data_IF_285764788251
#
_entry.id   IF_285764788251
#
_cell.length_a   1.000
_cell.length_b   1.000
_cell.length_c   1.000
_cell.angle_alpha   90.00
_cell.angle_beta   90.00
_cell.angle_gamma   90.00
#
_symmetry.space_group_name_H-M   'P 1'
#
loop_
_entity.id
_entity.type
_entity.pdbx_description
1 polymer ?
#
# COMPACT_ATOMS: atom_id res chain seq x y z
N UNK A 1 -30.16 -23.09 -6.36
CA UNK A 1 -28.37 -23.78 -5.23
C UNK A 1 -27.74 -23.87 -5.70
N UNK A 2 -26.39 -24.34 -4.88
CA UNK A 2 -24.97 -25.13 -5.44
C UNK A 2 -25.60 -26.83 -4.80
N UNK A 3 -25.46 -27.61 -5.57
CA UNK A 3 -25.56 -29.05 -5.93
C UNK A 3 -24.25 -29.72 -4.78
N UNK A 4 -25.24 -31.24 -4.06
CA UNK A 4 -24.00 -31.17 -2.82
C UNK A 4 -22.99 -32.04 -3.38
N UNK A 5 -22.62 -32.13 -4.99
CA UNK A 5 -21.92 -32.56 -5.70
C UNK A 5 -20.76 -32.06 -5.60
N UNK A 6 -20.87 -30.34 -5.58
CA UNK A 6 -20.24 -29.08 -5.22
C UNK A 6 -19.01 -29.29 -3.80
N UNK A 7 -20.40 -29.72 -2.72
CA UNK A 7 -19.36 -29.93 -1.19
C UNK A 7 -18.65 -30.83 -1.11
N UNK A 8 -17.24 -31.29 -1.55
CA UNK A 8 -16.09 -32.12 -1.43
C UNK A 8 -14.85 -31.70 -1.01
N UNK A 9 -13.90 -32.10 -0.23
CA UNK A 9 -12.87 -31.50 -0.12
C UNK A 9 -12.17 -31.22 -1.39
N UNK A 10 -12.12 -31.96 -2.20
CA UNK A 10 -11.57 -31.66 -3.77
C UNK A 10 -11.93 -30.06 -4.30
N UNK A 11 -13.37 -30.06 -3.89
CA UNK A 11 -13.58 -28.67 -4.58
C UNK A 11 -14.44 -27.28 -3.74
N UNK A 12 -15.12 -27.38 -3.21
CA UNK A 12 -15.67 -26.18 -2.63
C UNK A 12 -15.52 -26.19 -0.93
N UNK A 13 -15.97 -27.36 -0.39
CA UNK A 13 -14.93 -27.65 0.87
C UNK A 13 -14.20 -27.35 1.53
N UNK A 14 -13.65 -26.86 2.84
CA UNK A 14 -12.52 -25.90 3.02
C UNK A 14 -12.83 -25.80 4.76
N UNK A 15 -12.01 -26.94 5.38
CA UNK A 15 -12.21 -27.16 6.73
C UNK A 15 -13.92 -27.19 7.74
N UNK A 16 -14.53 -26.89 6.44
CA UNK A 16 -16.26 -27.60 7.24
C UNK A 16 -16.98 -25.88 6.66
N UNK A 17 -15.87 -25.21 5.81
CA UNK A 17 -16.96 -23.97 5.51
C UNK A 17 -17.19 -24.46 3.95
N UNK A 18 -17.83 -23.54 2.92
CA UNK A 18 -17.33 -23.38 2.12
C UNK A 18 -16.47 -22.13 1.70
N UNK A 19 -15.57 -22.19 0.58
CA UNK A 19 -14.70 -21.30 0.62
C UNK A 19 -14.92 -21.09 -0.93
N UNK A 20 -15.22 -19.72 -1.32
CA UNK A 20 -14.84 -19.93 -3.26
C UNK A 20 -13.95 -19.20 -3.66
N UNK A 21 -12.54 -18.74 -2.44
CA UNK A 21 -11.80 -18.86 -3.04
C UNK A 21 -10.89 -20.10 -3.99
N UNK A 22 -11.32 -21.56 -3.02
CA UNK A 22 -10.72 -22.01 -3.20
C UNK A 22 -10.96 -22.92 -4.29
N UNK A 23 -12.63 -23.03 -4.33
CA UNK A 23 -13.28 -23.33 -5.91
C UNK A 23 -12.34 -22.50 -6.82
N UNK A 24 -12.95 -21.32 -6.98
CA UNK A 24 -12.23 -20.34 -7.80
C UNK A 24 -10.96 -21.09 -8.47
N UNK A 25 -10.00 -21.06 -7.31
CA UNK A 25 -8.51 -21.74 -8.01
C UNK A 25 -8.95 -23.51 -8.26
N UNK A 26 -9.54 -23.85 -8.21
CA UNK A 26 -9.65 -25.12 -8.67
C UNK A 26 -10.27 -25.38 -9.96
N UNK A 27 -11.52 -24.45 -10.51
CA UNK A 27 -11.93 -24.43 -11.57
C UNK A 27 -11.23 -23.96 -12.65
N UNK A 28 -10.16 -22.28 -12.17
CA UNK A 28 -9.62 -21.78 -13.28
C UNK A 28 -8.67 -22.81 -14.03
N UNK A 29 -8.65 -21.99 -15.43
CA UNK A 29 -7.36 -22.32 -15.96
C UNK A 29 -6.20 -21.62 -15.81
N UNK A 30 -6.38 -20.67 -15.04
CA UNK A 30 -4.64 -19.83 -14.86
C UNK A 30 -5.08 -19.35 -14.01
N UNK A 31 -4.56 -19.23 -12.60
CA UNK A 31 -4.38 -18.46 -11.63
C UNK A 31 -3.66 -17.22 -11.48
N UNK A 32 -3.27 -15.92 -11.10
CA UNK A 32 -2.48 -14.81 -11.36
C UNK A 32 -2.77 -14.07 -10.24
N UNK A 33 -1.63 -13.58 -9.91
CA UNK A 33 -1.67 -12.69 -8.48
C UNK A 33 -0.95 -11.74 -9.13
N UNK A 34 -0.04 -10.79 -7.73
CA UNK A 34 0.31 -9.30 -8.78
C UNK A 34 1.88 -9.03 -8.36
N UNK A 35 2.51 -10.24 -8.47
CA UNK A 35 4.20 -10.38 -8.55
C UNK A 35 4.54 -11.86 -8.52
N UNK A 36 6.07 -12.11 -9.05
CA UNK A 36 6.81 -12.81 -9.27
C UNK A 36 6.89 -13.99 -7.76
N UNK A 37 7.58 -12.75 -7.16
CA UNK A 37 8.19 -13.18 -5.71
C UNK A 37 6.62 -13.61 -5.06
N UNK A 38 5.56 -12.97 -5.15
CA UNK A 38 3.97 -13.41 -4.14
C UNK A 38 3.64 -14.54 -4.76
N UNK A 39 3.37 -14.70 -6.05
CA UNK A 39 3.48 -16.07 -6.56
C UNK A 39 4.28 -17.09 -5.87
N UNK A 40 4.99 -17.22 -5.72
CA UNK A 40 6.28 -18.17 -4.71
C UNK A 40 5.50 -18.04 -3.27
N UNK A 41 5.67 -16.78 -2.62
CA UNK A 41 4.90 -16.98 -1.50
C UNK A 41 3.90 -17.64 -1.20
N UNK A 42 3.12 -17.51 -1.63
CA UNK A 42 1.46 -17.95 -1.79
C UNK A 42 1.32 -19.52 -1.43
N UNK A 43 2.65 -20.25 -2.31
CA UNK A 43 2.74 -21.85 -2.20
C UNK A 43 3.11 -22.45 -0.80
N UNK A 44 3.68 -21.14 0.24
CA UNK A 44 4.16 -21.73 1.65
C UNK A 44 3.19 -21.59 2.80
N UNK A 45 3.37 -22.44 3.35
CA UNK A 45 1.87 -22.23 4.57
C UNK A 45 1.86 -21.22 5.60
N UNK A 46 3.15 -20.66 5.27
CA UNK A 46 2.69 -19.04 6.04
C UNK A 46 1.87 -17.83 5.27
N UNK A 47 2.32 -17.71 4.01
CA UNK A 47 1.44 -16.79 2.79
C UNK A 47 0.30 -17.23 2.20
N UNK A 48 0.26 -18.70 2.29
CA UNK A 48 -0.95 -19.64 1.43
C UNK A 48 -2.21 -19.75 1.83
N UNK A 49 -2.71 -18.91 2.85
CA UNK A 49 -3.88 -19.59 4.08
C UNK A 49 -4.56 -20.55 3.76
N UNK A 50 -3.71 -21.37 3.71
CA UNK A 50 -4.47 -22.95 4.25
C UNK A 50 -4.78 -23.26 2.54
N UNK A 51 -4.37 -22.42 1.43
CA UNK A 51 -4.27 -22.91 -0.11
C UNK A 51 -2.85 -23.44 -0.36
N UNK A 52 -2.29 -22.88 0.42
CA UNK A 52 -1.06 -23.49 -0.24
C UNK A 52 -0.42 -24.60 -0.55
N UNK A 53 -1.54 -25.85 -0.25
CA UNK A 53 -1.31 -27.27 -0.90
C UNK A 53 -1.74 -26.89 -2.31
N UNK A 54 -3.13 -26.73 -2.45
CA UNK A 54 -3.88 -26.35 -3.79
C UNK A 54 -2.32 -25.83 -4.58
N UNK A 55 -2.34 -24.35 -4.09
CA UNK A 55 -1.39 -23.58 -5.01
C UNK A 55 -0.28 -24.69 -5.71
N UNK A 56 0.48 -25.33 -4.27
CA UNK A 56 1.77 -26.30 -5.10
C UNK A 56 0.99 -27.20 -5.86
N UNK A 57 0.09 -27.73 -5.77
CA UNK A 57 -0.56 -28.46 -6.71
C UNK A 57 -0.57 -28.31 -8.37
N UNK A 58 -0.77 -26.93 -8.43
CA UNK A 58 -0.62 -25.99 -9.27
C UNK A 58 0.19 -25.18 -9.91
N UNK A 59 1.65 -24.95 -9.44
CA UNK A 59 2.31 -24.51 -9.51
C UNK A 59 2.64 -23.75 -10.70
N UNK A 60 2.58 -24.69 -11.86
CA UNK A 60 3.02 -24.50 -13.21
C UNK A 60 1.77 -23.42 -13.97
N UNK A 61 0.78 -23.61 -13.36
CA UNK A 61 -0.64 -22.47 -13.40
C UNK A 61 -0.87 -21.00 -12.50
N UNK A 62 0.22 -20.93 -11.95
CA UNK A 62 0.43 -19.85 -10.88
C UNK A 62 1.24 -19.17 -11.55
N UNK A 63 1.01 -17.72 -12.20
CA UNK A 63 1.51 -16.62 -12.42
C UNK A 63 1.44 -15.60 -11.95
N UNK A 64 3.06 -14.56 -11.18
CA UNK A 64 2.98 -13.37 -10.77
C UNK A 64 3.10 -12.31 -11.89
N UNK A 65 2.13 -10.83 -12.23
CA UNK A 65 2.16 -10.17 -12.70
C UNK A 65 2.23 -9.15 -12.39
N UNK A 66 3.27 -8.21 -12.52
CA UNK A 66 3.20 -6.67 -12.14
C UNK A 66 1.99 -5.85 -12.57
N UNK A 67 1.83 -5.12 -11.41
CA UNK A 67 1.01 -4.15 -11.77
C UNK A 67 1.90 -2.79 -12.98
N UNK A 68 1.10 -2.57 -13.95
CA UNK A 68 1.02 -1.30 -14.48
C UNK A 68 1.14 0.23 -13.98
N UNK A 69 2.09 1.30 -14.70
CA UNK A 69 1.76 2.42 -14.37
C UNK A 69 1.61 3.30 -15.53
N UNK A 70 0.89 3.99 -15.17
CA UNK A 70 0.36 4.81 -16.40
C UNK A 70 1.15 6.31 -16.71
N UNK A 71 1.75 5.41 -17.83
CA UNK A 71 2.77 6.71 -17.61
C UNK A 71 2.82 8.03 -18.47
N UNK A 72 0.96 8.46 -19.19
CA UNK A 72 1.06 9.64 -19.46
C UNK A 72 0.50 10.36 -18.41
N UNK A 73 -0.72 9.65 -17.49
CA UNK A 73 -1.29 9.72 -16.42
C UNK A 73 0.11 10.32 -14.83
N UNK A 74 0.74 9.77 -14.94
CA UNK A 74 1.75 9.74 -13.68
C UNK A 74 3.21 10.45 -14.56
N UNK A 75 3.19 11.53 -15.35
CA UNK A 75 4.56 12.09 -15.83
C UNK A 75 4.92 13.47 -15.26
N UNK A 76 5.85 13.17 -14.59
CA UNK A 76 5.62 15.04 -13.49
C UNK A 76 6.54 16.14 -14.69
N UNK A 77 6.88 15.16 -16.10
CA UNK A 77 7.37 16.48 -17.32
C UNK A 77 6.19 16.85 -17.93
N UNK A 78 4.88 16.18 -17.46
CA UNK A 78 3.37 16.81 -18.40
C UNK A 78 2.40 17.20 -17.37
N UNK A 79 2.40 16.76 -16.04
CA UNK A 79 1.80 16.57 -15.53
C UNK A 79 1.37 18.25 -14.25
N UNK A 80 0.04 18.71 -15.49
CA UNK A 80 -0.16 19.89 -14.88
C UNK A 80 -0.50 20.06 -13.23
N UNK A 81 -1.04 18.96 -12.38
CA UNK A 81 -1.47 18.97 -10.90
C UNK A 81 -0.08 19.57 -9.91
N UNK A 82 0.82 19.61 -10.64
CA UNK A 82 1.97 19.65 -9.89
C UNK A 82 2.47 20.99 -10.07
N UNK A 83 2.60 22.00 -8.99
CA UNK A 83 3.26 23.43 -9.21
C UNK A 83 4.63 23.24 -10.23
N UNK A 84 5.28 22.60 -10.59
CA UNK A 84 6.48 22.64 -11.21
C UNK A 84 7.01 21.20 -11.88
N UNK A 85 7.06 21.42 -13.52
CA UNK A 85 7.47 20.22 -13.99
C UNK A 85 9.04 19.98 -13.85
N UNK A 86 9.15 18.43 -13.50
CA UNK A 86 10.78 17.85 -13.46
C UNK A 86 10.78 16.81 -14.06
N UNK A 87 11.41 16.30 -14.71
CA UNK A 87 12.38 14.91 -15.32
C UNK A 87 13.30 14.28 -14.29
N UNK A 88 13.77 13.39 -14.61
CA UNK A 88 14.97 12.40 -14.11
C UNK A 88 16.43 13.46 -14.33
N UNK A 89 16.10 13.79 -15.33
CA UNK A 89 17.91 14.24 -15.92
C UNK A 89 17.70 16.12 -15.20
N UNK A 90 16.38 16.80 -15.10
CA UNK A 90 15.92 17.65 -14.42
C UNK A 90 15.54 17.89 -12.81
N UNK A 91 15.63 17.73 -12.10
CA UNK A 91 14.91 18.05 -10.67
C UNK A 91 14.70 19.18 -10.18
N UNK A 92 14.99 20.48 -10.82
CA UNK A 92 14.95 21.48 -10.22
C UNK A 92 13.18 22.19 -9.86
N UNK A 93 12.66 21.56 -11.19
CA UNK A 93 11.15 21.79 -10.28
C UNK A 93 10.56 20.95 -9.36
N UNK A 94 11.26 20.47 -9.18
CA UNK A 94 11.08 19.67 -7.45
C UNK A 94 11.09 20.22 -6.32
N UNK A 95 12.26 20.79 -6.23
CA UNK A 95 11.98 21.82 -5.22
C UNK A 95 10.86 22.93 -5.07
N UNK A 96 10.28 23.33 -5.85
CA UNK A 96 8.93 24.16 -5.81
C UNK A 96 8.10 23.08 -5.67
N UNK A 97 7.70 21.95 -5.82
CA UNK A 97 6.78 21.63 -5.20
C UNK A 97 7.02 20.65 -4.10
N UNK A 98 8.05 20.49 -3.15
CA UNK A 98 8.66 20.50 -2.09
C UNK A 98 8.01 21.95 -1.15
N UNK A 99 8.89 22.80 -1.64
CA UNK A 99 7.97 24.27 -0.64
C UNK A 99 6.71 24.35 -0.92
N UNK A 100 5.44 24.44 -1.93
CA UNK A 100 4.19 24.30 -1.88
C UNK A 100 3.69 22.90 -1.50
N UNK A 101 4.09 22.14 -1.16
CA UNK A 101 3.76 20.81 -0.05
C UNK A 101 3.82 21.27 1.13
N UNK A 102 5.04 21.68 1.39
CA UNK A 102 4.92 22.42 2.99
C UNK A 102 4.05 23.28 3.21
N UNK A 103 4.27 24.48 2.47
CA UNK A 103 3.09 25.67 2.65
C UNK A 103 1.87 24.86 3.58
N UNK A 104 1.11 24.26 1.69
CA UNK A 104 -0.04 23.53 2.14
C UNK A 104 -0.72 23.40 2.98
N UNK A 105 0.21 22.34 3.95
CA UNK A 105 -0.08 21.31 4.68
C UNK A 105 0.40 21.70 5.92
N UNK A 106 1.04 23.18 6.26
CA UNK A 106 1.26 24.08 7.23
C UNK A 106 2.87 23.26 8.09
N UNK A 107 3.84 22.94 7.16
CA UNK A 107 4.86 22.20 7.69
C UNK A 107 5.87 23.48 7.46
N UNK A 108 6.97 23.54 8.29
CA UNK A 108 8.34 24.45 8.44
C UNK A 108 8.45 24.76 6.70
N UNK A 109 8.70 25.51 5.98
CA UNK A 109 9.59 25.85 4.61
C UNK A 109 10.92 25.77 5.06
N UNK A 110 11.45 24.53 4.36
CA UNK A 110 12.88 24.38 4.13
C UNK A 110 13.32 23.47 3.57
N UNK A 111 14.05 24.05 2.24
CA UNK A 111 14.67 22.96 1.04
C UNK A 111 15.71 21.81 1.62
N UNK A 112 16.17 21.81 2.69
CA UNK A 112 16.93 20.79 3.36
C UNK A 112 16.76 20.00 4.21
N UNK A 113 15.31 19.79 4.77
CA UNK A 113 14.85 19.32 5.77
C UNK A 113 13.93 17.75 4.82
N UNK A 114 14.03 16.47 4.98
CA UNK A 114 13.44 15.87 4.19
C UNK A 114 12.32 15.31 4.67
N UNK A 115 11.17 14.76 3.49
CA UNK A 115 10.10 14.67 3.97
C UNK A 115 10.02 13.37 3.56
N UNK A 116 9.35 12.53 4.77
CA UNK A 116 8.65 11.15 4.33
C UNK A 116 7.19 11.37 3.91
N UNK A 117 6.96 10.90 2.87
CA UNK A 117 5.49 10.82 2.57
C UNK A 117 5.10 9.44 2.45
N UNK A 118 3.93 9.31 3.56
CA UNK A 118 3.09 7.75 3.27
C UNK A 118 1.65 8.28 2.70
N UNK A 119 1.38 7.48 2.07
CA UNK A 119 0.08 7.43 0.87
C UNK A 119 -0.52 5.88 1.15
N UNK A 120 -1.88 6.26 1.53
CA UNK A 120 -2.88 4.65 1.29
C UNK A 120 -3.37 4.18 2.54
N UNK A 121 -3.83 3.34 2.52
CA UNK A 121 -5.02 2.84 3.58
C UNK A 121 -4.38 2.97 5.34
N UNK A 122 -4.81 3.29 6.10
CA UNK A 122 -4.16 3.60 7.47
C UNK A 122 -4.76 2.34 8.10
N UNK A 123 -3.61 1.06 8.03
CA UNK A 123 -4.02 -0.58 8.84
C UNK A 123 -2.94 -1.18 8.61
N UNK A 124 -3.31 -2.06 9.94
CA UNK A 124 -2.07 -2.59 10.31
C UNK A 124 -1.32 -3.73 9.44
N UNK A 125 -1.83 -4.30 8.33
CA UNK A 125 -1.05 -4.50 7.29
C UNK A 125 0.01 -3.81 6.24
N UNK A 126 0.08 -1.94 6.55
CA UNK A 126 1.04 -1.64 6.03
C UNK A 126 2.20 -1.21 6.81
N UNK A 127 2.41 -1.89 8.19
CA UNK A 127 3.40 -1.59 8.70
C UNK A 127 3.38 -0.56 9.63
N UNK A 128 2.22 0.13 9.99
CA UNK A 128 1.46 1.14 10.57
C UNK A 128 2.28 1.49 12.26
N UNK A 129 2.19 -0.31 12.72
CA UNK A 129 2.60 -0.66 14.27
C UNK A 129 3.86 0.13 14.09
N UNK A 130 4.70 -0.46 13.17
CA UNK A 130 6.12 -0.02 13.04
C UNK A 130 6.07 1.42 13.93
N UNK A 131 5.67 2.38 12.78
CA UNK A 131 6.03 3.50 12.75
C UNK A 131 5.82 4.47 13.99
N UNK A 132 4.22 3.47 14.70
CA UNK A 132 3.32 4.20 15.96
C UNK A 132 4.66 4.33 17.08
N UNK A 133 5.71 2.88 16.84
CA UNK A 133 6.45 2.19 18.11
C UNK A 133 7.53 3.21 17.59
N UNK A 134 8.03 3.98 16.21
CA UNK A 134 9.32 4.98 16.42
C UNK A 134 9.06 6.31 16.11
N UNK A 135 7.75 6.60 16.15
CA UNK A 135 7.19 8.27 15.74
C UNK A 135 8.38 9.35 16.34
N UNK A 136 8.25 9.01 17.82
CA UNK A 136 8.54 9.47 18.66
C UNK A 136 10.31 10.03 18.38
N UNK A 137 10.87 8.78 17.71
CA UNK A 137 12.44 8.63 18.16
C UNK A 137 12.79 9.14 16.38
N UNK A 138 11.44 9.09 15.18
CA UNK A 138 12.06 9.81 14.09
C UNK A 138 11.92 11.02 13.86
N UNK A 139 10.37 12.02 14.90
CA UNK A 139 10.27 13.22 15.24
C UNK A 139 11.66 14.07 15.70
N UNK A 140 12.28 13.36 16.67
CA UNK A 140 13.16 14.14 17.46
C UNK A 140 14.82 14.31 15.93
N UNK A 141 14.44 13.38 14.80
CA UNK A 141 15.35 14.05 13.62
C UNK A 141 15.18 15.36 12.70
N UNK A 142 15.85 15.68 12.18
CA UNK A 142 15.55 16.52 10.94
C UNK A 142 14.70 16.21 9.87
N UNK A 143 13.85 15.66 10.10
CA UNK A 143 13.01 15.39 9.05
C UNK A 143 11.35 15.74 9.39
N UNK A 144 10.78 15.57 8.40
CA UNK A 144 9.19 16.03 7.92
C UNK A 144 8.45 15.16 7.54
N UNK A 145 7.19 14.63 8.57
CA UNK A 145 6.13 13.69 7.95
C UNK A 145 5.15 14.18 7.23
N UNK A 146 4.52 13.46 6.14
CA UNK A 146 3.38 13.89 5.55
C UNK A 146 2.91 12.63 5.67
N UNK A 147 1.54 12.63 6.06
CA UNK A 147 0.43 11.44 5.93
C UNK A 147 -0.89 11.20 5.12
N UNK A 148 -1.01 10.76 4.28
CA UNK A 148 -2.32 11.26 3.57
C UNK A 148 -2.85 9.53 3.43
N UNK A 149 -4.35 9.16 3.71
CA UNK A 149 -5.17 8.20 3.84
C UNK A 149 -6.13 8.01 4.99
N UNK A 150 -7.18 6.72 4.73
CA UNK A 150 -7.94 6.60 5.59
C UNK A 150 -7.86 5.16 6.15
N UNK A 151 -8.77 4.35 7.30
CA UNK A 151 -8.20 3.25 7.99
C UNK A 151 -8.51 2.98 9.39
N UNK A 152 -8.14 2.90 9.39
CA UNK A 152 -8.46 2.13 11.64
C UNK A 152 -8.11 3.46 12.16
N UNK A 153 -9.19 3.30 12.96
CA UNK A 153 -9.15 4.50 14.49
C UNK A 153 -7.68 4.93 15.03
N UNK A 154 -7.12 3.46 15.39
CA UNK A 154 -5.89 3.93 15.93
C UNK A 154 -4.93 4.68 15.33
N UNK A 155 -4.92 4.40 14.15
CA UNK A 155 -3.78 5.07 13.38
C UNK A 155 -4.51 6.35 12.88
N UNK A 156 -5.26 6.76 12.65
CA UNK A 156 -6.60 7.81 12.47
C UNK A 156 -5.68 8.95 13.48
N UNK A 157 -5.94 8.46 14.80
CA UNK A 157 -5.51 8.76 16.39
C UNK A 157 -4.01 9.20 16.11
N UNK A 158 -3.03 7.92 15.85
CA UNK A 158 -1.68 8.44 16.12
C UNK A 158 -1.40 9.50 15.56
N UNK A 159 -1.84 9.74 13.87
CA UNK A 159 -0.91 10.73 13.23
C UNK A 159 -1.96 12.15 13.50
N UNK A 160 -3.09 11.66 14.41
CA UNK A 160 -3.69 13.54 14.61
C UNK A 160 -3.01 13.58 16.15
N UNK A 161 -2.63 13.56 16.41
CA UNK A 161 -1.63 13.57 17.68
C UNK A 161 -0.30 13.68 17.32
N UNK A 162 -0.01 13.15 16.89
CA UNK A 162 1.42 13.65 16.20
C UNK A 162 1.74 14.97 15.30
N UNK A 163 0.04 15.78 14.57
CA UNK A 163 0.14 16.50 14.38
C UNK A 163 0.32 17.86 15.14
N UNK A 164 -0.49 17.80 16.01
CA UNK A 164 -0.38 18.33 17.19
C UNK A 164 0.82 18.68 17.59
N UNK A 165 1.12 17.39 17.89
CA UNK A 165 2.40 17.54 19.08
C UNK A 165 3.83 18.17 18.56
N UNK A 166 3.95 17.58 17.12
CA UNK A 166 5.30 17.71 16.30
C UNK A 166 4.88 19.22 15.38
N UNK A 167 4.06 20.00 15.67
CA UNK A 167 3.93 21.45 14.87
C UNK A 167 5.09 21.25 13.80
N UNK A 168 4.62 21.81 12.58
CA UNK A 168 5.09 22.15 11.94
C UNK A 168 6.25 20.92 10.68
N UNK A 169 6.41 19.21 11.90
CA UNK A 169 7.25 18.77 11.30
C UNK A 169 6.39 17.60 10.54
N UNK A 170 4.72 17.39 11.33
CA UNK A 170 3.77 16.19 10.87
C UNK A 170 2.97 16.77 10.29
N UNK A 171 2.45 16.39 9.15
CA UNK A 171 1.23 16.94 8.65
C UNK A 171 0.26 15.76 7.86
N UNK A 172 -1.21 15.28 8.61
CA UNK A 172 -1.98 14.49 8.72
C UNK A 172 -3.10 14.65 7.95
N UNK A 173 -3.81 13.93 6.58
CA UNK A 173 -4.78 14.48 5.96
C UNK A 173 -5.41 12.99 5.76
N UNK A 174 -6.96 13.04 6.46
CA UNK A 174 -7.74 11.33 6.80
C UNK A 174 -9.03 11.81 5.19
N UNK A 175 -8.17 11.60 4.14
CA UNK A 175 -9.15 11.33 3.07
C UNK A 175 -8.88 10.43 2.06
N UNK A 176 -9.88 9.55 1.01
CA UNK A 176 -9.16 9.29 0.00
C UNK A 176 -9.75 10.13 -1.33
N UNK A 177 -8.52 10.35 -1.65
CA UNK A 177 -8.34 10.94 -2.68
C UNK A 177 -7.99 10.40 -3.84
N UNK A 178 -9.48 10.65 -5.11
CA UNK A 178 -9.06 10.17 -6.36
C UNK A 178 -8.22 10.70 -7.15
#
# INVERSE_FOLDING_TARGET
GLGDSLWTDDKLECYGCANFMKAALVYSDIITTVSPSYAEEIQTAYYGERLDGLLRARKHEVFGVLNGIDMADYNPATDARIPAEYTADDLSGKAKCKAELQEKLGLTVDPNVPIIGMVGRLSNQKGLDLVDYIIGDLMSENVQLVVLGMGESRYVNLFSWAEGEFKGKVAARFAMDH
#
